data_IF_965535688162
#
_entry.id   IF_965535688162
#
_cell.length_a   1.000
_cell.length_b   1.000
_cell.length_c   1.000
_cell.angle_alpha   90.00
_cell.angle_beta   90.00
_cell.angle_gamma   90.00
#
_symmetry.space_group_name_H-M   'P 1'
#
loop_
_entity.id
_entity.type
_entity.pdbx_description
1 polymer ?
#
# COMPACT_ATOMS: atom_id res chain seq x y z
N UNK A 1 11.20 13.45 1.15
CA UNK A 1 11.44 13.01 0.62
C UNK A 1 10.45 13.16 -0.87
N UNK A 2 10.60 13.59 -1.83
CA UNK A 2 9.75 14.61 -2.77
C UNK A 2 8.69 12.93 -3.25
N UNK A 3 9.45 11.81 -4.30
CA UNK A 3 8.42 10.79 -4.04
C UNK A 3 7.37 10.58 -2.99
N UNK A 4 7.77 10.19 -1.61
CA UNK A 4 6.49 9.73 -0.55
C UNK A 4 5.68 11.15 -0.24
N UNK A 5 6.11 12.62 -0.75
CA UNK A 5 5.22 13.62 -0.53
C UNK A 5 3.80 13.82 -2.11
N UNK A 6 4.74 12.79 -2.84
CA UNK A 6 4.05 12.87 -4.18
C UNK A 6 2.92 12.10 -4.39
N UNK A 7 2.99 10.90 -3.46
CA UNK A 7 2.19 9.33 -3.18
C UNK A 7 0.92 9.63 -2.64
N UNK A 8 1.46 10.64 -1.26
CA UNK A 8 0.88 11.00 -0.23
C UNK A 8 -0.42 12.11 -0.66
N UNK A 9 -0.16 12.54 -1.60
CA UNK A 9 -0.85 13.74 -2.27
C UNK A 9 -1.69 12.77 -2.82
N UNK A 10 -1.38 11.79 -3.83
CA UNK A 10 -2.80 11.03 -4.85
C UNK A 10 -3.22 10.11 -3.49
N UNK A 11 -2.42 9.90 -3.11
CA UNK A 11 -3.43 9.12 -1.64
C UNK A 11 -4.18 9.65 -1.42
N UNK A 12 -3.94 10.58 -0.26
CA UNK A 12 -4.96 11.91 0.21
C UNK A 12 -6.54 12.25 -1.16
N UNK A 13 -5.87 12.55 -2.16
CA UNK A 13 -7.17 12.63 -3.37
C UNK A 13 -8.10 11.46 -3.26
N UNK A 14 -7.85 10.28 -3.84
CA UNK A 14 -8.30 9.01 -3.73
C UNK A 14 -9.05 8.85 -2.57
N UNK A 15 -8.68 8.69 -1.07
CA UNK A 15 -9.47 9.13 -0.32
C UNK A 15 -10.55 9.95 0.05
N UNK A 16 -10.31 11.32 -0.19
CA UNK A 16 -11.64 12.25 -0.19
C UNK A 16 -12.54 11.83 -1.52
N UNK A 17 -12.24 11.49 -2.60
CA UNK A 17 -12.85 10.71 -3.76
C UNK A 17 -13.93 9.53 -3.77
N UNK A 18 -13.07 8.47 -2.69
CA UNK A 18 -13.60 7.35 -2.73
C UNK A 18 -13.61 6.57 -1.34
N UNK A 19 -13.28 6.45 -0.22
CA UNK A 19 -12.94 6.27 1.10
C UNK A 19 -13.48 6.78 2.31
N UNK A 20 -13.05 8.07 2.04
CA UNK A 20 -13.29 8.60 3.59
C UNK A 20 -12.79 8.24 4.63
N UNK A 21 -11.83 7.73 4.66
CA UNK A 21 -11.08 7.07 5.80
C UNK A 21 -10.45 8.12 6.79
N UNK A 22 -10.58 7.80 8.15
CA UNK A 22 -9.61 8.82 9.18
C UNK A 22 -7.98 8.10 8.93
N UNK A 23 -7.16 8.98 8.18
CA UNK A 23 -5.70 8.93 7.92
C UNK A 23 -4.68 9.71 8.41
N UNK A 24 -3.59 8.52 9.44
CA UNK A 24 -2.20 9.66 9.81
C UNK A 24 -1.36 9.96 8.55
N UNK A 25 -0.93 8.46 8.33
CA UNK A 25 0.49 9.02 7.67
C UNK A 25 0.63 7.90 6.62
N UNK A 26 1.67 7.92 5.93
CA UNK A 26 2.46 6.17 5.36
C UNK A 26 2.89 5.95 6.64
N UNK A 27 3.02 4.66 6.99
CA UNK A 27 3.00 3.75 7.77
C UNK A 27 4.79 3.61 7.86
N UNK A 28 5.55 4.20 9.15
CA UNK A 28 6.88 4.74 9.18
C UNK A 28 7.57 5.31 7.97
N UNK A 29 7.02 6.06 7.03
CA UNK A 29 7.08 6.61 6.64
C UNK A 29 7.98 5.93 5.15
N UNK A 30 7.74 4.56 5.57
CA UNK A 30 8.28 3.54 4.70
C UNK A 30 7.44 3.45 3.10
N UNK A 31 8.12 3.60 2.40
CA UNK A 31 8.13 3.00 0.76
C UNK A 31 8.85 1.89 0.46
N UNK A 32 8.37 0.74 0.05
CA UNK A 32 9.14 -0.52 -0.49
C UNK A 32 9.22 -0.29 -1.73
N UNK A 33 10.24 -0.67 -2.25
CA UNK A 33 10.64 -1.06 -3.61
C UNK A 33 11.30 -2.19 -3.76
N UNK A 34 10.34 -3.28 -4.74
CA UNK A 34 10.02 -4.91 -4.81
C UNK A 34 10.52 -4.96 -5.81
N UNK A 35 10.60 -6.21 -6.13
CA UNK A 35 11.37 -6.58 -7.75
C UNK A 35 10.50 -8.32 -7.32
N UNK A 36 9.76 -8.42 -8.47
CA UNK A 36 9.29 -9.88 -8.58
C UNK A 36 9.99 -10.22 -9.89
N UNK A 37 11.29 -11.70 -10.11
CA UNK A 37 11.87 -12.24 -10.88
C UNK A 37 10.79 -13.51 -11.33
N UNK A 38 11.14 -14.05 -12.60
CA UNK A 38 11.11 -15.26 -13.08
C UNK A 38 10.42 -16.33 -11.89
N UNK A 39 8.85 -16.54 -11.72
CA UNK A 39 9.09 -17.80 -10.55
C UNK A 39 8.65 -16.92 -9.48
N UNK A 40 8.68 -15.91 -9.08
CA UNK A 40 8.09 -15.13 -7.77
C UNK A 40 6.39 -14.93 -8.06
N UNK A 41 6.22 -14.81 -6.59
CA UNK A 41 4.39 -14.48 -6.72
C UNK A 41 4.30 -14.01 -4.99
N UNK A 42 3.47 -13.40 -5.03
CA UNK A 42 2.70 -13.32 -3.34
C UNK A 42 1.29 -14.20 -3.61
N UNK A 43 1.28 -14.94 -2.67
CA UNK A 43 -0.06 -15.91 -2.51
C UNK A 43 -1.30 -14.84 -1.88
N UNK A 44 -2.30 -15.32 -1.63
CA UNK A 44 -4.04 -14.37 -1.89
C UNK A 44 -3.71 -14.07 0.34
N UNK A 45 -3.29 -12.55 0.30
CA UNK A 45 -3.77 -12.36 1.36
C UNK A 45 -4.32 -10.99 1.73
N UNK A 46 -4.30 -10.58 3.07
CA UNK A 46 -4.82 -9.13 3.75
C UNK A 46 -3.43 -8.16 3.78
N UNK A 47 -3.39 -7.36 3.53
CA UNK A 47 -2.62 -6.08 4.51
C UNK A 47 -3.15 -5.38 5.63
N UNK A 48 -4.38 -5.51 6.31
CA UNK A 48 -4.89 -5.41 7.34
C UNK A 48 -6.42 -6.13 7.87
N UNK A 49 -6.46 -5.82 8.88
CA UNK A 49 -7.42 -6.43 9.38
C UNK A 49 -8.38 -5.86 10.60
N UNK A 50 -9.83 -5.78 11.30
CA UNK A 50 -10.12 -5.01 11.83
C UNK A 50 -9.33 -5.23 13.07
N UNK A 51 -8.91 -5.99 13.69
CA UNK A 51 -8.52 -6.37 15.18
C UNK A 51 -7.10 -6.17 15.23
N UNK A 52 -5.76 -6.27 14.42
CA UNK A 52 -4.77 -6.62 14.36
C UNK A 52 -4.55 -4.85 14.41
N UNK A 53 -3.74 -4.35 15.50
CA UNK A 53 -3.40 -3.26 16.15
C UNK A 53 -1.73 -3.37 16.21
N UNK A 54 -1.18 -2.17 15.47
CA UNK A 54 0.57 -1.78 15.86
C UNK A 54 0.68 -0.85 16.27
N UNK A 55 1.67 -0.48 17.34
CA UNK A 55 2.16 0.88 17.13
C UNK A 55 3.14 1.85 15.95
N UNK A 56 3.12 2.49 15.75
CA UNK A 56 3.83 3.24 14.26
C UNK A 56 5.33 3.06 14.69
N UNK A 57 6.25 2.32 13.66
CA UNK A 57 7.75 2.92 14.21
C UNK A 57 7.94 4.92 14.42
N UNK A 58 8.58 4.44 15.32
CA UNK A 58 9.44 6.35 15.65
C UNK A 58 10.63 5.99 15.12
N UNK A 59 10.98 6.45 14.09
CA UNK A 59 12.80 5.95 13.39
C UNK A 59 13.66 6.50 14.65
N UNK A 60 14.43 6.01 15.43
CA UNK A 60 15.49 6.90 16.06
C UNK A 60 16.41 7.89 14.63
N UNK A 61 16.13 9.45 15.51
CA UNK A 61 17.26 10.00 14.59
C UNK A 61 16.90 10.88 13.37
N UNK A 62 15.53 10.76 13.29
CA UNK A 62 15.49 11.86 12.44
C UNK A 62 15.27 13.26 13.12
N UNK A 63 15.60 13.61 14.14
CA UNK A 63 15.60 14.67 14.80
C UNK A 63 14.28 15.64 14.65
N UNK A 64 13.04 15.26 13.90
CA UNK A 64 12.15 16.13 14.04
C UNK A 64 11.09 16.14 15.11
N UNK A 65 11.27 16.82 15.85
CA UNK A 65 10.42 17.74 17.27
C UNK A 65 9.00 16.88 16.63
N UNK A 66 8.48 16.02 17.08
CA UNK A 66 7.16 15.31 16.58
C UNK A 66 6.29 16.90 17.14
N UNK A 67 5.77 17.29 16.38
CA UNK A 67 4.83 17.86 16.87
C UNK A 67 3.75 17.18 17.77
N UNK A 68 3.24 18.30 18.87
CA UNK A 68 2.31 17.67 20.01
C UNK A 68 1.10 17.27 19.46
N UNK A 69 0.76 17.33 18.32
CA UNK A 69 -0.63 16.57 17.14
C UNK A 69 -0.10 14.99 16.73
N UNK A 70 1.40 14.79 16.88
CA UNK A 70 1.44 13.53 16.62
C UNK A 70 1.82 12.73 17.65
N UNK A 71 1.52 12.95 19.03
CA UNK A 71 1.69 12.58 19.85
C UNK A 71 0.15 11.65 20.29
N UNK A 72 -0.83 11.83 19.32
CA UNK A 72 -1.56 10.97 19.22
C UNK A 72 -1.37 9.23 18.58
N UNK A 73 0.10 9.19 17.65
CA UNK A 73 0.17 7.99 17.56
C UNK A 73 0.78 6.88 19.14
N UNK A 74 0.83 7.44 19.59
CA UNK A 74 1.40 7.11 20.61
C UNK A 74 -0.08 5.44 21.16
N UNK A 75 -1.28 6.08 21.19
CA UNK A 75 -2.24 4.94 20.22
C UNK A 75 -1.98 3.85 19.59
N UNK A 76 -2.77 2.65 19.39
CA UNK A 76 -2.72 1.67 18.51
C UNK A 76 -3.11 2.31 17.08
N UNK A 77 -2.86 1.81 15.99
CA UNK A 77 -3.14 2.42 14.55
C UNK A 77 -3.19 1.02 14.39
N UNK A 78 -4.02 0.94 13.01
CA UNK A 78 -4.41 0.06 11.89
C UNK A 78 -3.84 0.50 10.42
N UNK A 79 -3.39 -0.61 9.37
CA UNK A 79 -3.27 0.01 8.30
C UNK A 79 -4.93 -0.02 7.53
N UNK A 80 -4.77 1.12 6.81
CA UNK A 80 -6.62 1.52 5.94
C UNK A 80 -6.16 1.41 5.14
N UNK A 81 -5.38 1.80 4.07
CA UNK A 81 -4.87 1.97 2.66
C UNK A 81 -3.84 1.23 2.38
N UNK A 82 -3.81 0.34 1.19
CA UNK A 82 -2.34 0.05 0.97
C UNK A 82 -2.44 0.28 -1.00
N UNK A 83 -1.54 0.72 -1.18
CA UNK A 83 -0.63 1.28 -2.17
C UNK A 83 0.39 0.44 -3.01
N UNK A 84 0.51 0.28 -4.39
CA UNK A 84 1.09 0.09 -5.16
C UNK A 84 1.15 1.14 -6.32
N UNK A 85 2.52 1.44 -6.90
CA UNK A 85 3.25 2.51 -7.58
C UNK A 85 3.65 1.26 -8.31
N UNK A 86 3.43 1.29 -10.01
CA UNK A 86 3.73 0.73 -10.83
C UNK A 86 4.91 0.91 -11.71
N UNK A 87 5.85 0.61 -11.53
CA UNK A 87 7.63 1.22 -12.23
C UNK A 87 7.94 0.53 -13.27
N UNK A 88 7.37 -1.33 -13.83
CA UNK A 88 7.64 -1.80 -14.76
C UNK A 88 6.65 -1.28 -15.80
N UNK A 89 7.15 -1.02 -17.06
CA UNK A 89 6.34 -1.06 -18.68
C UNK A 89 5.30 -2.34 -18.58
N UNK A 90 3.99 -2.46 -18.63
CA UNK A 90 3.47 -3.47 -18.92
C UNK A 90 4.17 -4.58 -20.18
N UNK A 91 4.79 -4.35 -20.86
CA UNK A 91 5.80 -5.03 -22.08
C UNK A 91 6.71 -5.58 -21.50
N UNK A 92 7.35 -5.29 -20.05
CA UNK A 92 8.90 -5.68 -20.11
C UNK A 92 8.67 -7.33 -19.21
N UNK A 93 7.44 -7.55 -18.33
CA UNK A 93 6.95 -8.69 -18.55
C UNK A 93 5.39 -9.26 -18.79
N UNK A 94 5.71 -11.20 -18.15
CA UNK A 94 4.42 -11.85 -18.15
C UNK A 94 4.14 -11.75 -17.01
N UNK A 95 2.46 -12.16 -17.05
CA UNK A 95 2.43 -12.89 -15.57
C UNK A 95 2.34 -11.56 -14.47
N UNK A 96 2.87 -12.00 -13.29
CA UNK A 96 2.93 -11.34 -11.96
C UNK A 96 1.56 -10.16 -12.44
N UNK A 97 0.41 -10.36 -12.22
CA UNK A 97 -0.41 -9.20 -12.34
C UNK A 97 -1.20 -9.38 -10.74
N UNK A 98 -1.40 -7.73 -10.55
CA UNK A 98 -2.37 -7.58 -9.07
C UNK A 98 -3.82 -8.04 -9.18
N UNK A 99 -4.07 -9.21 -8.72
CA UNK A 99 -5.50 -9.89 -8.90
C UNK A 99 -6.54 -9.45 -7.31
N UNK A 100 -7.60 -9.20 -7.13
CA UNK A 100 -8.42 -8.66 -5.81
C UNK A 100 -9.45 -9.83 -6.41
N UNK A 101 -9.74 -10.32 -4.97
CA UNK A 101 -11.20 -10.80 -5.14
C UNK A 101 -12.05 -10.35 -3.81
N UNK A 102 -13.15 -10.03 -4.32
CA UNK A 102 -14.44 -8.98 -3.25
C UNK A 102 -14.87 -9.97 -2.65
N UNK A 103 -16.08 -9.54 -1.78
CA UNK A 103 -16.92 -10.22 -0.45
C UNK A 103 -17.54 -11.17 -1.41
N UNK A 104 -17.87 -11.08 -2.49
CA UNK A 104 -19.02 -11.50 -3.62
C UNK A 104 -18.28 -12.42 -4.07
N UNK A 105 -16.86 -12.76 -3.71
CA UNK A 105 -15.96 -14.09 -4.69
C UNK A 105 -15.71 -13.05 -6.37
N UNK A 106 -16.16 -12.22 -6.74
CA UNK A 106 -15.50 -11.82 -7.82
C UNK A 106 -14.25 -11.38 -8.08
N UNK A 107 -13.36 -11.55 -9.28
CA UNK A 107 -12.01 -11.62 -9.19
C UNK A 107 -11.65 -10.32 -10.60
N UNK A 108 -10.73 -9.34 -10.26
CA UNK A 108 -10.30 -8.31 -10.63
C UNK A 108 -9.11 -8.23 -10.86
N UNK A 109 -8.45 -7.48 -12.05
CA UNK A 109 -7.06 -7.26 -12.13
C UNK A 109 -6.77 -5.27 -11.80
N UNK A 110 -5.76 -5.26 -11.11
CA UNK A 110 -4.92 -3.59 -11.02
C UNK A 110 -4.62 -3.54 -13.19
N UNK A 111 -4.41 -2.48 -13.06
CA UNK A 111 -4.07 -2.34 -14.67
C UNK A 111 -2.73 -2.29 -14.11
N UNK A 112 -2.04 -2.74 -15.06
CA UNK A 112 -0.41 -2.83 -15.72
C UNK A 112 0.83 -1.87 -16.36
N UNK A 113 -0.14 -0.84 -16.36
CA UNK A 113 0.58 0.64 -17.15
C UNK A 113 1.58 0.61 -16.23
N UNK A 114 2.55 1.32 -17.21
CA UNK A 114 3.76 2.07 -15.89
C UNK A 114 3.42 3.12 -15.33
N UNK A 115 3.29 3.77 -13.96
CA UNK A 115 3.39 4.93 -13.51
C UNK A 115 1.73 4.85 -13.04
N UNK A 116 0.99 3.91 -12.93
CA UNK A 116 0.06 3.93 -12.53
C UNK A 116 -0.17 3.47 -11.17
N UNK A 117 -0.73 4.58 -10.28
CA UNK A 117 -0.58 3.78 -8.80
C UNK A 117 -2.23 3.69 -8.03
N UNK A 118 -1.92 2.36 -7.71
CA UNK A 118 -3.19 1.13 -7.70
C UNK A 118 -3.06 1.55 -5.61
N UNK A 119 -4.32 1.96 -5.17
CA UNK A 119 -5.13 2.47 -4.23
C UNK A 119 -6.15 1.26 -3.57
N UNK A 120 -6.12 0.98 -2.35
CA UNK A 120 -7.04 -0.28 -1.93
C UNK A 120 -6.99 -0.14 -0.41
N UNK A 121 -8.50 -0.55 -0.38
CA UNK A 121 -8.63 -0.97 0.99
C UNK A 121 -7.97 -2.13 1.67
N UNK A 122 -7.15 -1.94 2.75
CA UNK A 122 -5.98 -2.67 3.26
C UNK A 122 -6.51 -4.47 3.82
N UNK A 123 -8.05 -4.21 4.01
CA UNK A 123 -8.98 -5.68 4.00
C UNK A 123 -8.95 -6.53 3.38
N UNK A 124 -9.03 -5.84 1.82
CA UNK A 124 -9.31 -6.71 0.19
C UNK A 124 -8.00 -7.37 0.37
N UNK A 125 -8.46 -8.81 0.17
CA UNK A 125 -7.47 -10.19 -0.38
C UNK A 125 -7.02 -9.96 -1.52
N UNK A 126 -5.72 -9.80 -1.79
CA UNK A 126 -5.41 -9.92 -3.00
C UNK A 126 -4.35 -10.67 -3.12
N UNK A 127 -3.69 -10.92 -4.14
CA UNK A 127 -2.15 -11.85 -4.61
C UNK A 127 -1.38 -10.79 -5.75
N UNK A 128 -0.56 -11.34 -6.25
CA UNK A 128 0.52 -11.12 -7.26
C UNK A 128 0.56 -12.67 -7.89
N UNK A 129 0.22 -12.95 -8.96
CA UNK A 129 0.11 -14.41 -9.59
C UNK A 129 1.86 -14.16 -10.31
N UNK A 130 1.93 -15.11 -10.54
CA UNK A 130 3.50 -15.55 -10.37
C UNK A 130 4.08 -15.19 -11.84
N UNK A 131 5.36 -14.75 -11.19
CA UNK A 131 5.67 -13.67 -12.99
C UNK A 131 6.25 -15.03 -14.23
N UNK A 132 6.26 -15.13 -14.88
CA UNK A 132 6.34 -16.23 -15.76
C UNK A 132 7.62 -15.15 -16.41
N UNK A 133 7.95 -14.06 -17.15
CA UNK A 133 9.22 -13.71 -17.82
C UNK A 133 9.56 -12.30 -17.33
N UNK A 134 10.42 -11.89 -17.70
CA UNK A 134 10.74 -10.56 -17.30
C UNK A 134 10.95 -10.28 -15.75
N UNK A 135 10.81 -9.26 -15.85
CA UNK A 135 11.58 -8.45 -13.68
C UNK A 135 9.98 -7.22 -13.89
N UNK A 136 9.19 -7.45 -13.06
CA UNK A 136 8.06 -6.57 -12.47
C UNK A 136 8.43 -5.98 -11.41
N UNK A 137 8.57 -4.53 -11.34
CA UNK A 137 8.63 -3.89 -10.26
C UNK A 137 7.56 -2.48 -10.02
N UNK A 138 7.74 -2.61 -8.53
CA UNK A 138 7.03 -1.42 -7.56
C UNK A 138 7.37 -0.88 -6.80
N UNK A 139 6.58 -0.26 -6.27
CA UNK A 139 7.01 0.68 -4.98
C UNK A 139 5.64 0.57 -4.20
N UNK A 140 5.71 0.08 -2.72
CA UNK A 140 4.33 -0.17 -1.89
C UNK A 140 4.70 0.20 -0.98
N UNK A 141 3.47 0.42 -0.22
CA UNK A 141 3.38 1.12 1.02
C UNK A 141 1.81 0.59 1.87
N UNK A 142 1.95 1.25 3.26
CA UNK A 142 0.78 0.85 3.65
C UNK A 142 0.65 2.18 4.45
N UNK A 143 -1.00 2.58 4.69
CA UNK A 143 -1.37 4.18 5.01
C UNK A 143 -2.28 3.71 6.58
N UNK A 144 -1.71 3.89 7.44
CA UNK A 144 -2.07 3.82 8.90
C UNK A 144 -3.29 4.74 9.36
N UNK A 145 -3.98 4.78 10.45
CA UNK A 145 -5.19 5.73 11.08
C UNK A 145 -5.55 4.89 12.23
N UNK A 146 -6.57 5.38 12.78
CA UNK A 146 -7.18 5.16 13.76
C UNK A 146 -7.68 3.87 13.93
N UNK A 147 -8.12 3.16 15.09
CA UNK A 147 -8.84 1.59 14.81
C UNK A 147 -10.31 2.14 14.26
N UNK A 148 -10.79 1.22 13.65
CA UNK A 148 -12.16 1.69 12.82
C UNK A 148 -13.16 1.51 13.49
N UNK A 149 -14.07 2.40 13.25
CA UNK A 149 -15.43 2.89 14.22
C UNK A 149 -16.54 2.11 13.59
#
# INVERSE_FOLDING_TARGET
HWIGGWIWYYIQKANRENFLYDLYDIDGGNIQYTHYYPGDYYTWHIDGDISTTFKPEIKPGTGENLRDDQTFHKGECVRKLSFSLQLSDAKDYRGGEVEFINSAGERYFAPKQKGTLIVFDSRTKHRVRTVKSGLRKSLVGWVVGPRWR
#
